data_IF_825464375609
#
_entry.id   IF_825464375609
#
_cell.length_a   1.000
_cell.length_b   1.000
_cell.length_c   1.000
_cell.angle_alpha   90.00
_cell.angle_beta   90.00
_cell.angle_gamma   90.00
#
_symmetry.space_group_name_H-M   'P 1'
#
loop_
_entity.id
_entity.type
_entity.pdbx_description
1 polymer ?
#
# COMPACT_ATOMS: atom_id res chain seq x y z
N UNK A 1 -16.18 12.98 4.06
CA UNK A 1 -15.78 11.52 4.10
C UNK A 1 -16.95 10.88 3.75
N UNK A 2 -16.64 9.63 2.82
CA UNK A 2 -17.44 9.10 2.47
C UNK A 2 -17.51 7.54 3.98
N UNK A 3 -18.82 7.18 3.58
CA UNK A 3 -18.95 5.79 4.09
C UNK A 3 -17.78 4.62 4.61
N UNK A 4 -16.85 4.33 5.51
CA UNK A 4 -15.69 3.34 4.91
C UNK A 4 -16.25 2.02 4.36
N UNK A 5 -17.52 1.47 4.52
CA UNK A 5 -17.91 0.35 4.23
C UNK A 5 -18.15 0.20 2.38
N UNK A 6 -18.38 1.91 2.02
CA UNK A 6 -18.52 1.94 0.74
C UNK A 6 -17.21 2.29 0.17
N UNK A 7 -15.79 3.07 1.06
CA UNK A 7 -14.77 2.87 0.42
C UNK A 7 -13.88 1.22 0.17
N UNK A 8 -14.39 0.47 1.07
CA UNK A 8 -13.57 -1.18 0.98
C UNK A 8 -14.48 -1.40 -0.65
N UNK A 9 -15.83 -1.55 -0.62
CA UNK A 9 -16.67 -1.95 -1.45
C UNK A 9 -16.07 -1.62 -2.99
N UNK A 10 -15.38 -0.06 -3.10
CA UNK A 10 -14.95 0.04 -4.03
C UNK A 10 -13.41 0.16 -4.57
N UNK A 11 -12.91 -0.87 -3.20
CA UNK A 11 -11.05 -1.03 -3.45
C UNK A 11 -10.01 0.12 -2.68
N UNK A 12 -10.86 0.89 -2.39
CA UNK A 12 -10.47 2.39 -1.96
C UNK A 12 -9.65 2.04 -0.46
N UNK A 13 -9.12 0.91 -0.12
CA UNK A 13 -8.41 0.38 0.92
C UNK A 13 -6.48 0.57 0.93
N UNK A 14 -5.71 1.00 1.73
CA UNK A 14 -4.09 0.67 1.31
C UNK A 14 -3.77 -0.48 0.59
N UNK A 15 -2.79 -0.48 0.00
CA UNK A 15 -1.89 -1.53 -0.60
C UNK A 15 -1.07 -2.43 0.50
N UNK A 16 -1.60 -3.85 -0.06
CA UNK A 16 -1.33 -5.08 1.47
C UNK A 16 0.65 -4.78 1.67
N UNK A 17 1.21 -4.11 0.86
CA UNK A 17 2.18 -3.75 0.62
C UNK A 17 2.77 -2.32 1.91
N UNK A 18 2.05 -1.92 2.49
CA UNK A 18 1.72 -0.90 3.48
C UNK A 18 1.71 -1.40 5.09
N UNK A 19 2.50 -1.20 6.19
CA UNK A 19 2.60 -1.55 7.09
C UNK A 19 0.54 -1.47 7.40
N UNK A 20 0.72 -1.52 9.25
CA UNK A 20 -0.44 -1.11 10.31
C UNK A 20 -0.94 -0.14 10.35
N UNK A 21 0.60 0.92 9.84
CA UNK A 21 0.59 2.66 10.06
C UNK A 21 -0.34 3.22 9.39
N UNK A 22 -1.20 2.30 8.13
CA UNK A 22 -1.74 3.07 7.03
C UNK A 22 -1.53 3.15 5.90
N UNK A 23 -1.68 4.17 5.46
CA UNK A 23 -1.63 4.76 3.72
C UNK A 23 -2.27 5.96 3.66
N UNK A 24 -1.89 6.97 2.97
CA UNK A 24 -2.28 8.35 2.36
C UNK A 24 -3.66 8.53 1.10
N UNK A 25 -3.45 6.98 0.48
CA UNK A 25 -4.09 6.60 -0.69
C UNK A 25 -4.14 5.14 -1.00
N UNK A 26 -3.95 5.56 -2.37
CA UNK A 26 -4.10 3.88 -3.32
C UNK A 26 -2.76 3.64 -3.54
N UNK A 27 -2.16 2.59 -3.57
CA UNK A 27 -1.49 1.88 -4.50
C UNK A 27 -0.11 2.10 -2.84
N UNK A 28 0.89 1.82 -3.01
CA UNK A 28 2.77 1.74 -2.30
C UNK A 28 3.07 2.25 -2.26
N UNK A 29 2.97 3.43 -3.31
CA UNK A 29 3.99 4.90 -3.32
C UNK A 29 3.06 5.84 -1.80
N UNK A 30 2.06 5.03 -1.19
CA UNK A 30 1.34 6.13 -0.25
C UNK A 30 1.59 6.08 0.72
N UNK A 31 1.90 4.23 0.91
CA UNK A 31 1.81 4.17 2.61
C UNK A 31 2.99 5.09 3.35
N UNK A 32 2.47 5.02 4.63
CA UNK A 32 2.65 5.77 5.75
C UNK A 32 4.37 5.33 6.10
N UNK A 33 4.36 3.97 6.21
CA UNK A 33 5.65 2.80 6.44
C UNK A 33 5.56 1.88 5.46
N UNK A 34 6.41 1.08 4.73
CA UNK A 34 6.24 -0.32 4.09
C UNK A 34 6.58 -1.48 5.19
N UNK A 35 5.54 -2.57 4.68
CA UNK A 35 5.37 -3.31 5.35
C UNK A 35 6.56 -4.61 5.30
N UNK A 36 7.43 -4.36 4.30
CA UNK A 36 8.53 -5.33 3.87
C UNK A 36 9.82 -4.17 3.18
N UNK A 37 9.63 -4.01 2.01
CA UNK A 37 11.11 -3.48 1.68
C UNK A 37 10.58 -2.06 0.79
N UNK A 38 11.12 -1.43 0.76
CA UNK A 38 10.68 0.04 0.33
C UNK A 38 12.06 0.59 -0.94
N UNK A 39 11.43 0.84 -2.19
CA UNK A 39 12.94 1.20 -3.38
C UNK A 39 11.96 2.45 -3.69
N UNK A 40 12.85 3.70 -3.85
CA UNK A 40 12.17 5.30 -3.36
C UNK A 40 11.17 5.53 -2.85
N UNK A 41 9.90 5.38 -3.46
CA UNK A 41 8.83 6.00 -2.42
C UNK A 41 7.71 4.82 -2.57
N UNK A 42 8.05 3.77 -3.22
CA UNK A 42 7.05 2.65 -3.80
C UNK A 42 7.64 1.40 -2.13
N UNK A 43 6.63 0.72 -2.20
CA UNK A 43 6.68 -0.40 -0.97
C UNK A 43 6.42 -1.45 -2.14
N UNK A 44 7.62 -2.76 -1.96
CA UNK A 44 7.67 -4.26 -2.39
C UNK A 44 7.82 -4.88 -1.45
N UNK A 45 6.85 -5.70 -2.34
CA UNK A 45 6.87 -6.88 -1.38
C UNK A 45 8.81 -7.89 -1.18
N UNK A 46 8.99 -7.63 -2.34
CA UNK A 46 11.05 -8.25 -2.45
C UNK A 46 11.87 -7.30 -3.33
N UNK A 47 12.77 -7.85 -3.18
CA UNK A 47 13.66 -7.18 -3.79
C UNK A 47 14.72 -8.18 -5.25
N UNK A 48 13.71 -8.85 -4.78
CA UNK A 48 14.06 -9.69 -6.01
C UNK A 48 13.42 -9.51 -7.46
N UNK A 49 14.18 -8.83 -8.15
CA UNK A 49 13.97 -8.26 -9.50
C UNK A 49 13.13 -8.75 -10.42
N UNK A 50 12.72 -10.27 -10.41
CA UNK A 50 12.03 -11.21 -11.35
C UNK A 50 10.25 -11.21 -10.71
N UNK A 51 10.70 -10.57 -8.98
CA UNK A 51 9.00 -10.55 -8.11
C UNK A 51 8.54 -9.35 -8.13
N UNK A 52 9.31 -7.96 -8.58
CA UNK A 52 8.81 -6.62 -8.22
C UNK A 52 7.17 -5.97 -8.43
N UNK A 53 6.85 -6.62 -7.44
CA UNK A 53 5.37 -5.61 -7.46
C UNK A 53 4.21 -6.74 -7.11
#
# INVERSE_FOLDING_TARGET
NRPWEKCKASGFVCSSQCSLDGCWGLGPSECLSCAYFQLGKTCLKSCDPNLGY
#
